data_IF_867764901638
#
_entry.id   IF_867764901638
#
_cell.length_a   1.000
_cell.length_b   1.000
_cell.length_c   1.000
_cell.angle_alpha   90.00
_cell.angle_beta   90.00
_cell.angle_gamma   90.00
#
_symmetry.space_group_name_H-M   'P 1'
#
loop_
_entity.id
_entity.type
_entity.pdbx_description
1 polymer ?
#
# COMPACT_ATOMS: atom_id res chain seq x y z
N UNK A 1 3.63 -25.26 12.75
CA UNK A 1 3.31 -23.85 11.62
C UNK A 1 2.56 -22.76 12.19
N UNK A 2 2.68 -22.12 11.64
CA UNK A 2 1.49 -20.48 12.44
C UNK A 2 0.93 -20.36 10.85
N UNK A 3 -0.06 -20.55 11.16
CA UNK A 3 -1.27 -20.32 10.13
C UNK A 3 -2.45 -19.30 10.21
N UNK A 4 -1.85 -17.91 9.41
CA UNK A 4 -2.75 -16.49 9.50
C UNK A 4 -4.56 -17.44 9.64
N UNK A 5 -5.42 -17.22 10.32
CA UNK A 5 -6.94 -17.99 10.44
C UNK A 5 -7.78 -16.88 10.49
N UNK A 6 -7.84 -15.84 10.52
CA UNK A 6 -8.54 -14.28 10.95
C UNK A 6 -7.69 -13.16 10.51
N UNK A 7 -8.10 -12.31 9.77
CA UNK A 7 -7.94 -10.91 10.14
C UNK A 7 -9.08 -9.92 10.08
N UNK A 8 -8.97 -8.88 10.71
CA UNK A 8 -9.62 -7.69 11.14
C UNK A 8 -9.49 -6.16 10.97
N UNK A 9 -9.99 -5.06 10.08
CA UNK A 9 -9.05 -4.52 10.28
C UNK A 9 -10.60 -3.36 10.98
N UNK A 10 -10.28 -2.58 12.18
CA UNK A 10 -10.41 -2.03 13.03
C UNK A 10 -10.76 -0.34 12.51
N UNK A 11 -11.96 0.37 12.53
CA UNK A 11 -12.12 1.36 11.85
C UNK A 11 -11.85 2.89 12.72
N UNK A 12 -10.33 2.37 13.35
CA UNK A 12 -9.84 3.63 14.23
C UNK A 12 -9.30 4.64 13.40
N UNK A 13 -8.66 5.89 14.54
CA UNK A 13 -7.54 6.65 14.08
C UNK A 13 -6.23 5.78 13.12
N UNK A 14 -5.99 5.40 14.49
CA UNK A 14 -4.74 4.22 14.23
C UNK A 14 -4.26 3.34 13.25
N UNK A 15 -5.58 3.26 11.98
CA UNK A 15 -5.42 1.88 11.22
C UNK A 15 -5.07 0.57 12.05
N UNK A 16 -5.88 0.12 13.05
CA UNK A 16 -5.34 -0.84 13.91
C UNK A 16 -6.16 -1.95 13.36
N UNK A 17 -5.03 -3.27 13.37
CA UNK A 17 -5.49 -4.51 12.81
C UNK A 17 -5.19 -5.55 13.39
N UNK A 18 -5.80 -6.28 13.17
CA UNK A 18 -5.43 -7.93 14.17
C UNK A 18 -5.52 -8.59 13.18
N UNK A 19 -4.77 -9.43 13.45
CA UNK A 19 -4.69 -10.76 13.18
C UNK A 19 -4.97 -11.91 14.16
N UNK A 20 -4.86 -12.75 14.03
CA UNK A 20 -5.26 -14.34 14.51
C UNK A 20 -4.84 -15.29 14.12
N UNK A 21 -3.85 -16.30 14.34
CA UNK A 21 -3.12 -17.05 14.00
C UNK A 21 -2.95 -18.87 15.04
N UNK A 22 -3.91 -19.62 14.05
CA UNK A 22 -3.48 -21.27 14.57
C UNK A 22 -2.02 -21.57 14.25
N UNK A 23 -1.78 -21.55 15.81
CA UNK A 23 -0.23 -22.18 15.98
C UNK A 23 -0.83 -23.59 16.05
N UNK A 24 0.51 -24.33 15.43
CA UNK A 24 0.13 -26.35 15.82
C UNK A 24 1.37 -26.51 16.05
N UNK A 25 1.48 -27.58 16.78
CA UNK A 25 2.67 -28.49 17.92
C UNK A 25 3.60 -28.42 17.17
N UNK A 26 3.77 -27.93 15.81
CA UNK A 26 5.52 -28.20 15.23
C UNK A 26 6.44 -27.72 16.09
N UNK A 27 5.49 -26.30 16.69
CA UNK A 27 5.99 -25.33 16.93
C UNK A 27 7.12 -25.12 18.74
N UNK A 28 6.05 -26.54 19.27
CA UNK A 28 6.39 -26.63 20.50
C UNK A 28 6.81 -28.33 20.84
N UNK A 29 7.24 -28.84 19.39
CA UNK A 29 7.97 -30.14 19.59
C UNK A 29 9.10 -29.98 18.67
N UNK A 30 9.62 -29.22 17.77
CA UNK A 30 11.17 -28.70 17.33
C UNK A 30 11.88 -28.12 17.93
N UNK A 31 13.05 -28.29 18.35
CA UNK A 31 13.95 -27.57 19.37
C UNK A 31 15.13 -27.02 18.93
N UNK A 32 15.61 -27.38 17.47
CA UNK A 32 16.90 -26.87 16.62
C UNK A 32 16.04 -26.07 15.25
N UNK A 33 14.78 -25.79 15.26
CA UNK A 33 14.42 -24.79 14.12
C UNK A 33 12.89 -23.51 14.73
N UNK A 34 13.02 -22.60 14.51
CA UNK A 34 12.19 -21.64 14.73
C UNK A 34 11.21 -21.72 13.11
N UNK A 35 10.25 -21.66 13.65
CA UNK A 35 8.77 -21.61 13.00
C UNK A 35 8.11 -19.89 12.97
N UNK A 36 7.95 -20.07 11.46
CA UNK A 36 7.57 -18.58 10.94
C UNK A 36 6.32 -19.10 10.33
N UNK A 37 5.62 -17.43 10.05
CA UNK A 37 4.26 -17.56 9.72
C UNK A 37 4.45 -17.53 8.23
N UNK A 38 3.84 -17.69 7.25
CA UNK A 38 3.66 -16.86 6.06
C UNK A 38 3.68 -15.31 6.24
N UNK A 39 4.07 -14.90 5.21
CA UNK A 39 3.86 -13.00 5.08
C UNK A 39 2.85 -12.77 5.36
N UNK A 40 2.47 -11.94 5.73
CA UNK A 40 1.29 -10.73 5.59
C UNK A 40 1.76 -9.58 5.66
N UNK A 41 0.64 -8.79 5.06
CA UNK A 41 1.07 -7.24 4.99
C UNK A 41 0.24 -6.12 5.50
N UNK A 42 1.19 -4.94 6.33
CA UNK A 42 0.64 -4.10 7.64
C UNK A 42 1.29 -2.76 7.08
N UNK A 43 0.45 -1.74 7.03
CA UNK A 43 1.46 -0.44 6.65
C UNK A 43 1.87 -0.27 5.39
N UNK A 44 1.81 -1.37 4.43
CA UNK A 44 2.71 -1.44 3.25
C UNK A 44 4.16 -1.92 3.55
N UNK A 45 4.63 -2.70 5.14
CA UNK A 45 5.22 -3.35 4.70
C UNK A 45 4.97 -5.54 5.28
N UNK A 46 5.87 -5.80 5.14
CA UNK A 46 5.82 -6.96 4.98
C UNK A 46 6.27 -7.96 6.45
N UNK A 47 5.73 -8.62 6.79
CA UNK A 47 5.08 -9.20 7.91
C UNK A 47 5.60 -10.63 8.47
N UNK A 48 6.07 -10.80 9.57
CA UNK A 48 6.06 -12.65 9.28
C UNK A 48 6.33 -12.33 11.22
N UNK A 49 4.91 -13.84 12.04
CA UNK A 49 5.40 -14.23 12.98
C UNK A 49 6.41 -15.22 13.06
N UNK A 50 7.72 -15.42 14.07
CA UNK A 50 8.54 -15.95 14.20
C UNK A 50 8.58 -16.68 15.74
N UNK A 51 8.45 -18.03 16.07
CA UNK A 51 8.01 -18.56 17.27
C UNK A 51 9.77 -19.45 17.49
N UNK A 52 10.78 -18.86 18.56
CA UNK A 52 11.26 -19.70 18.67
C UNK A 52 11.15 -20.48 20.48
N UNK A 53 12.53 -21.39 20.02
CA UNK A 53 11.69 -22.30 21.41
C UNK A 53 13.21 -22.87 22.48
N UNK A 54 13.68 -22.29 23.31
CA UNK A 54 15.08 -22.17 24.11
C UNK A 54 14.51 -23.24 25.24
N UNK A 55 15.42 -24.30 25.26
CA UNK A 55 14.65 -25.15 26.54
C UNK A 55 13.63 -25.91 26.28
N UNK A 56 12.39 -25.07 27.70
CA UNK A 56 11.48 -25.23 27.73
C UNK A 56 10.69 -23.98 27.87
N UNK A 57 11.30 -22.72 27.16
CA UNK A 57 10.38 -21.66 27.57
C UNK A 57 9.82 -21.51 25.76
N UNK A 58 9.24 -21.36 25.02
CA UNK A 58 8.15 -20.70 24.01
C UNK A 58 8.40 -19.01 23.97
N UNK A 59 9.34 -18.40 22.91
CA UNK A 59 9.28 -16.90 22.64
C UNK A 59 8.59 -16.64 21.07
N UNK A 60 8.36 -15.59 21.01
CA UNK A 60 7.62 -14.71 20.09
C UNK A 60 7.96 -13.16 19.84
N UNK A 61 8.51 -13.83 18.23
CA UNK A 61 8.92 -12.42 17.72
C UNK A 61 7.84 -11.44 16.37
N UNK A 62 7.88 -10.32 16.29
CA UNK A 62 7.22 -9.76 15.25
C UNK A 62 8.36 -9.33 14.97
N UNK A 63 8.72 -10.23 12.79
CA UNK A 63 9.63 -10.06 12.42
C UNK A 63 9.32 -8.71 10.78
N UNK A 64 9.78 -8.16 10.79
CA UNK A 64 9.76 -7.06 9.42
C UNK A 64 11.06 -7.44 8.29
N UNK A 65 10.13 -7.99 7.31
CA UNK A 65 10.49 -8.84 6.61
C UNK A 65 11.33 -8.26 4.84
N UNK A 66 10.71 -6.98 4.88
CA UNK A 66 11.35 -6.33 3.89
C UNK A 66 12.14 -4.22 4.24
N UNK A 67 13.32 -5.00 5.01
CA UNK A 67 13.84 -3.56 5.87
C UNK A 67 14.76 -3.32 4.67
N UNK A 68 14.99 -2.18 4.35
CA UNK A 68 15.97 -1.67 3.39
C UNK A 68 16.97 -0.59 4.27
N UNK A 69 18.17 -0.42 3.91
CA UNK A 69 18.97 0.11 4.22
C UNK A 69 18.46 1.94 4.42
N UNK A 70 18.54 2.68 6.03
CA UNK A 70 18.28 4.16 6.03
C UNK A 70 16.51 3.83 6.76
N UNK A 71 15.94 2.80 5.98
CA UNK A 71 15.14 2.92 6.86
C UNK A 71 14.43 2.12 7.92
N UNK A 72 13.78 2.76 8.85
CA UNK A 72 13.28 2.64 10.10
C UNK A 72 11.50 2.77 10.37
N UNK A 73 11.18 1.54 11.03
CA UNK A 73 9.48 1.48 11.28
C UNK A 73 9.17 1.49 12.85
N UNK A 74 8.28 2.23 13.01
CA UNK A 74 8.10 2.36 14.31
C UNK A 74 6.52 1.51 14.18
N UNK A 75 6.11 0.89 15.09
CA UNK A 75 4.31 0.40 15.34
C UNK A 75 3.95 -0.07 17.27
N UNK A 76 2.63 0.65 17.09
CA UNK A 76 2.41 -0.43 18.56
C UNK A 76 2.05 -1.34 18.36
N UNK A 77 2.59 -2.74 18.92
CA UNK A 77 1.84 -4.17 18.62
C UNK A 77 1.85 -4.64 19.85
N UNK A 78 0.34 -5.86 19.83
CA UNK A 78 0.43 -6.44 21.42
C UNK A 78 0.55 -8.26 20.77
N UNK A 79 0.94 -9.00 21.27
CA UNK A 79 0.42 -10.24 21.10
C UNK A 79 0.26 -10.95 22.06
N UNK A 80 -1.07 -11.55 22.08
CA UNK A 80 -2.25 -12.10 23.00
C UNK A 80 -2.28 -13.45 22.94
N UNK A 81 -2.17 -14.24 23.60
CA UNK A 81 -2.14 -15.63 23.33
C UNK A 81 -3.90 -16.12 24.36
N UNK A 82 -4.25 -16.51 23.32
CA UNK A 82 -5.67 -16.65 23.45
C UNK A 82 -6.21 -18.09 24.68
N UNK A 83 -6.74 -17.84 25.90
CA UNK A 83 -6.93 -18.93 26.67
C UNK A 83 -8.82 -19.36 25.94
N UNK A 84 -8.54 -21.16 26.05
CA UNK A 84 -9.49 -21.74 25.84
C UNK A 84 -10.85 -21.63 26.56
N UNK A 85 -10.34 -21.54 28.09
CA UNK A 85 -11.43 -21.18 29.05
C UNK A 85 -12.15 -19.82 29.03
N UNK A 86 -11.44 -18.82 28.95
CA UNK A 86 -11.76 -17.73 29.65
C UNK A 86 -11.10 -16.64 29.18
N UNK A 87 -11.42 -15.68 28.71
CA UNK A 87 -10.97 -14.33 27.92
C UNK A 87 -9.83 -13.58 29.41
N UNK A 88 -10.25 -13.55 30.72
CA UNK A 88 -9.33 -13.17 31.45
C UNK A 88 -8.26 -13.71 31.68
N UNK A 89 -7.66 -15.09 31.47
CA UNK A 89 -6.66 -15.58 31.74
C UNK A 89 -5.93 -16.04 29.95
N UNK A 90 -6.22 -14.74 29.46
CA UNK A 90 -4.95 -14.75 28.36
C UNK A 90 -3.99 -13.70 28.40
N UNK A 91 -3.11 -14.44 28.18
CA UNK A 91 -1.84 -13.95 28.03
C UNK A 91 -1.03 -13.10 27.02
N UNK A 92 -0.87 -12.06 27.65
CA UNK A 92 -0.26 -10.66 26.72
C UNK A 92 1.35 -9.72 27.32
N UNK A 93 1.90 -9.54 26.01
CA UNK A 93 2.87 -8.79 25.62
C UNK A 93 2.69 -7.82 24.73
N UNK A 94 3.06 -6.38 25.04
CA UNK A 94 3.00 -5.31 24.27
C UNK A 94 4.14 -4.67 24.22
N UNK A 95 4.21 -3.81 23.00
CA UNK A 95 5.21 -2.56 22.60
C UNK A 95 4.54 -1.22 22.18
N UNK A 96 4.74 -0.55 22.68
CA UNK A 96 4.62 1.26 22.01
C UNK A 96 5.63 1.73 21.44
N UNK A 97 4.61 2.11 19.81
CA UNK A 97 5.95 2.73 19.01
C UNK A 97 7.58 1.85 18.92
N UNK A 98 7.35 0.51 19.10
CA UNK A 98 8.33 -0.58 18.76
C UNK A 98 9.29 -0.16 17.71
N UNK A 99 10.56 0.35 17.61
CA UNK A 99 11.81 0.55 16.45
C UNK A 99 12.12 -0.79 15.96
N UNK A 100 11.76 -0.92 14.41
CA UNK A 100 12.50 -1.83 13.61
C UNK A 100 13.00 -0.96 12.56
N UNK A 101 14.59 -1.67 12.29
CA UNK A 101 15.43 -1.24 11.34
C UNK A 101 16.32 -2.52 10.40
N UNK A 102 16.41 -2.32 9.34
CA UNK A 102 17.74 -2.83 8.67
C UNK A 102 18.85 -3.61 9.92
N UNK A 103 19.14 -3.26 10.79
CA UNK A 103 20.21 -4.04 11.59
C UNK A 103 19.19 -4.46 13.26
N UNK A 104 18.19 -4.07 12.97
CA UNK A 104 17.33 -5.21 14.22
C UNK A 104 15.83 -4.95 13.29
N UNK A 105 15.35 -5.80 12.47
CA UNK A 105 14.39 -6.26 11.94
C UNK A 105 13.06 -6.73 12.84
N UNK A 106 13.70 -7.76 13.71
CA UNK A 106 12.99 -8.46 14.77
C UNK A 106 12.69 -7.93 16.39
N UNK A 107 11.31 -7.78 16.96
CA UNK A 107 11.07 -7.57 18.07
C UNK A 107 10.22 -8.50 18.69
N UNK A 108 10.35 -8.96 19.98
CA UNK A 108 9.40 -9.77 20.70
C UNK A 108 9.94 -10.09 21.96
N UNK A 109 9.45 -11.33 22.69
CA UNK A 109 9.68 -11.29 23.63
C UNK A 109 10.37 -12.97 23.75
N UNK A 110 11.40 -13.40 24.11
CA UNK A 110 12.55 -14.66 24.27
C UNK A 110 11.77 -15.75 25.64
N UNK A 111 10.81 -14.95 26.06
CA UNK A 111 10.87 -15.84 27.62
C UNK A 111 8.78 -15.33 27.79
N UNK A 112 8.18 -15.39 26.50
CA UNK A 112 6.89 -15.30 26.36
C UNK A 112 5.83 -16.59 27.34
N UNK A 113 6.15 -17.47 27.48
CA UNK A 113 5.60 -18.74 27.96
C UNK A 113 6.32 -20.01 28.11
N UNK A 114 6.66 -20.87 29.54
CA UNK A 114 6.79 -21.86 29.57
C UNK A 114 5.76 -22.53 28.69
N UNK A 115 6.47 -23.77 28.02
CA UNK A 115 5.60 -24.79 27.14
C UNK A 115 5.14 -25.79 27.44
N UNK A 116 5.21 -25.75 29.16
CA UNK A 116 3.90 -26.78 30.32
C UNK A 116 3.02 -25.75 30.18
N UNK A 117 2.50 -24.81 30.71
CA UNK A 117 1.57 -23.65 30.45
C UNK A 117 0.73 -23.38 29.71
N UNK A 118 1.55 -23.84 28.25
CA UNK A 118 0.47 -24.01 27.39
C UNK A 118 -0.54 -24.85 27.72
N UNK A 119 0.06 -26.43 28.54
CA UNK A 119 -1.49 -27.36 28.74
C UNK A 119 -1.95 -27.13 29.54
N UNK A 120 -1.02 -26.68 31.02
CA UNK A 120 -1.71 -26.51 32.25
C UNK A 120 -2.39 -25.82 32.75
N UNK A 121 -2.67 -24.67 31.32
CA UNK A 121 -3.14 -22.94 31.79
C UNK A 121 -4.17 -22.90 30.31
N UNK A 122 -4.88 -24.27 29.72
CA UNK A 122 -5.64 -24.19 29.08
C UNK A 122 -4.96 -23.59 27.55
N UNK A 123 -4.29 -22.88 27.07
CA UNK A 123 -4.12 -22.40 25.80
C UNK A 123 -3.87 -23.07 25.01
N UNK A 124 -3.21 -24.79 24.69
CA UNK A 124 -3.57 -25.21 23.93
C UNK A 124 -4.78 -26.64 23.80
N UNK A 125 -4.99 -27.13 23.07
CA UNK A 125 -5.58 -28.18 22.38
C UNK A 125 -4.54 -29.23 22.80
N UNK A 126 -5.75 -30.50 23.11
CA UNK A 126 -5.30 -32.01 22.95
C UNK A 126 -4.29 -32.77 21.61
N UNK A 127 -4.53 -31.90 20.29
CA UNK A 127 -3.92 -31.91 19.59
C UNK A 127 -2.55 -31.17 19.49
N UNK A 128 -2.30 -30.48 20.54
CA UNK A 128 -1.40 -29.30 20.84
C UNK A 128 -1.65 -27.95 19.93
N UNK A 129 -2.46 -27.60 19.15
CA UNK A 129 -2.36 -26.17 18.81
C UNK A 129 -3.29 -25.23 19.78
N UNK A 130 -2.53 -24.28 19.51
CA UNK A 130 -3.37 -22.73 20.12
C UNK A 130 -3.24 -21.98 19.30
N UNK A 131 -4.43 -20.46 19.86
CA UNK A 131 -4.22 -19.39 19.16
C UNK A 131 -3.56 -18.34 19.40
N UNK A 132 -2.98 -17.69 18.53
CA UNK A 132 -1.84 -16.39 18.91
C UNK A 132 -2.94 -15.38 18.19
N UNK A 133 -3.24 -13.98 19.14
CA UNK A 133 -3.41 -13.20 18.37
C UNK A 133 -2.01 -12.09 18.44
N UNK A 134 -2.31 -10.94 17.31
CA UNK A 134 -1.37 -10.15 17.09
C UNK A 134 -2.25 -8.81 16.58
N UNK A 135 -2.06 -8.06 17.32
CA UNK A 135 -2.83 -6.56 17.39
C UNK A 135 -1.56 -5.89 16.56
N UNK A 136 -1.96 -4.59 15.40
CA UNK A 136 -0.94 -4.01 15.29
C UNK A 136 -1.34 -2.54 14.90
N UNK A 137 -1.03 -1.58 15.34
CA UNK A 137 -1.52 -0.08 15.32
C UNK A 137 -0.83 1.02 15.18
N UNK A 138 -1.03 2.10 14.71
CA UNK A 138 0.36 3.47 14.38
C UNK A 138 1.25 3.05 13.56
N UNK A 139 1.41 2.34 12.79
CA UNK A 139 2.67 2.53 11.96
C UNK A 139 2.98 3.55 11.36
N UNK A 140 4.16 3.80 11.60
CA UNK A 140 4.96 4.87 10.41
C UNK A 140 6.32 4.64 10.09
N UNK A 141 6.26 4.61 8.80
CA UNK A 141 7.41 4.39 8.09
C UNK A 141 8.56 5.96 8.03
N UNK A 142 9.48 4.83 7.54
CA UNK A 142 10.88 6.40 7.46
C UNK A 142 11.84 6.49 6.97
N UNK A 143 12.46 6.65 5.97
CA UNK A 143 13.78 6.58 4.83
C UNK A 143 14.64 7.66 5.65
N UNK A 144 15.84 7.41 5.78
CA UNK A 144 16.72 8.74 6.15
C UNK A 144 18.08 7.90 5.37
N UNK A 145 18.69 9.56 4.35
CA UNK A 145 19.68 9.23 3.82
C UNK A 145 20.54 10.76 4.02
N UNK A 146 21.90 10.36 4.14
CA UNK A 146 22.59 11.64 3.64
C UNK A 146 23.37 11.26 2.13
N UNK A 147 23.26 12.22 1.30
CA UNK A 147 23.89 12.53 -0.26
C UNK A 147 25.12 13.68 -0.08
N UNK A 148 26.10 13.36 -0.37
CA UNK A 148 27.18 13.99 -0.76
C UNK A 148 26.87 15.03 -2.26
N UNK A 149 27.04 15.98 -1.57
CA UNK A 149 27.04 17.58 -2.58
C UNK A 149 27.97 17.97 -2.98
N UNK A 150 28.32 17.35 -4.48
CA UNK A 150 29.89 18.09 -5.07
C UNK A 150 29.54 19.58 -4.95
N UNK A 151 31.26 20.05 -5.27
CA UNK A 151 31.28 21.30 -4.23
C UNK A 151 30.39 22.29 -5.86
N UNK A 152 30.93 21.98 -6.71
CA UNK A 152 30.52 22.56 -7.97
C UNK A 152 28.64 23.14 -7.68
N UNK A 153 28.27 22.01 -7.36
CA UNK A 153 26.43 22.19 -7.08
C UNK A 153 26.51 23.38 -5.74
N UNK A 154 27.05 23.78 -5.38
CA UNK A 154 27.26 24.54 -4.13
C UNK A 154 27.49 26.21 -4.59
N UNK A 155 28.13 26.11 -5.72
CA UNK A 155 28.60 27.56 -6.14
C UNK A 155 27.77 28.20 -7.23
N UNK A 156 27.11 28.85 -6.66
CA UNK A 156 26.28 29.94 -7.84
C UNK A 156 26.51 30.41 -9.07
N UNK A 157 27.73 30.30 -9.12
CA UNK A 157 28.25 30.84 -10.62
C UNK A 157 29.05 30.08 -11.34
N UNK A 158 29.34 29.14 -11.21
CA UNK A 158 29.77 27.89 -11.99
C UNK A 158 28.56 26.54 -11.99
N UNK A 159 28.10 27.32 -12.87
CA UNK A 159 26.97 26.13 -13.65
C UNK A 159 27.98 25.24 -14.38
N UNK A 160 27.90 23.58 -14.62
CA UNK A 160 29.00 23.20 -14.90
C UNK A 160 28.98 23.48 -16.78
N UNK A 161 29.89 24.27 -16.96
CA UNK A 161 30.02 24.74 -18.48
C UNK A 161 30.14 23.40 -19.49
N UNK A 162 28.95 23.58 -20.33
CA UNK A 162 28.14 21.70 -20.89
C UNK A 162 26.91 21.09 -19.94
N UNK A 163 26.18 22.27 -19.64
CA UNK A 163 24.75 21.58 -19.59
C UNK A 163 24.17 20.64 -21.44
N UNK A 164 24.76 19.48 -21.29
CA UNK A 164 24.74 18.77 -22.35
C UNK A 164 22.85 18.86 -22.08
N UNK A 165 22.07 19.12 -23.26
CA UNK A 165 20.07 19.05 -22.82
C UNK A 165 20.56 17.63 -22.30
N UNK A 166 20.53 16.43 -22.72
CA UNK A 166 20.80 15.00 -22.35
C UNK A 166 20.62 14.43 -20.80
N UNK A 167 21.99 14.86 -20.13
CA UNK A 167 21.74 14.67 -19.03
C UNK A 167 22.02 15.77 -17.45
N UNK A 168 20.99 16.20 -17.41
CA UNK A 168 21.15 17.43 -16.74
C UNK A 168 21.40 16.89 -14.50
N UNK A 169 23.13 17.14 -14.14
CA UNK A 169 23.04 17.43 -12.75
C UNK A 169 22.17 16.56 -11.74
N UNK A 170 22.39 15.63 -11.18
CA UNK A 170 21.79 14.84 -10.12
C UNK A 170 22.04 14.17 -9.47
N UNK A 171 21.48 13.88 -7.70
CA UNK A 171 22.17 13.21 -7.19
C UNK A 171 20.70 12.21 -6.35
N UNK A 172 20.93 10.97 -6.68
CA UNK A 172 20.53 9.73 -6.21
C UNK A 172 20.72 9.23 -4.97
N UNK A 173 19.27 8.82 -3.50
CA UNK A 173 19.91 8.07 -3.00
C UNK A 173 19.41 6.35 -3.15
N UNK A 174 20.70 5.47 -2.40
CA UNK A 174 20.19 4.20 -2.32
C UNK A 174 18.49 3.76 -2.72
N UNK A 175 18.52 2.81 -3.23
CA UNK A 175 16.61 2.08 -3.26
C UNK A 175 16.40 1.55 -1.77
N UNK A 176 15.20 2.12 -1.46
CA UNK A 176 14.53 1.28 -0.45
C UNK A 176 12.98 0.81 -0.46
N UNK A 177 12.47 -0.06 0.25
CA UNK A 177 11.38 -1.30 -0.01
C UNK A 177 9.90 -0.13 0.51
N UNK A 178 9.10 0.06 -0.27
CA UNK A 178 7.49 0.29 0.57
C UNK A 178 6.08 -0.12 -0.31
N UNK A 179 5.09 -0.75 0.21
CA UNK A 179 4.09 -0.82 -0.57
C UNK A 179 4.39 -1.78 -2.06
N UNK A 180 5.42 -2.59 -1.52
CA UNK A 180 5.85 -3.83 -2.58
C UNK A 180 6.66 -3.13 -3.48
N UNK A 181 6.83 -1.48 -3.66
CA UNK A 181 7.94 -1.37 -4.75
C UNK A 181 9.59 -0.93 -4.17
N UNK A 182 10.24 -0.90 -5.00
CA UNK A 182 11.31 -0.54 -4.34
C UNK A 182 11.43 1.49 -5.68
N UNK A 183 12.24 2.22 -4.46
CA UNK A 183 12.02 3.66 -4.25
C UNK A 183 12.95 4.19 -4.25
N UNK A 184 13.67 4.95 -4.79
CA UNK A 184 14.65 6.13 -4.57
C UNK A 184 14.11 7.47 -4.70
N UNK A 185 15.54 8.35 -4.01
CA UNK A 185 15.44 9.89 -3.99
C UNK A 185 16.13 10.54 -4.90
N UNK A 186 15.47 11.45 -5.97
CA UNK A 186 16.49 11.90 -7.08
C UNK A 186 16.44 13.36 -6.46
N UNK A 187 17.67 13.84 -6.90
CA UNK A 187 17.70 15.35 -6.11
C UNK A 187 18.02 15.80 -7.35
N UNK A 188 17.79 17.06 -8.19
CA UNK A 188 18.09 17.99 -9.43
C UNK A 188 18.34 19.19 -8.73
N UNK A 189 19.64 19.51 -8.21
CA UNK A 189 20.19 21.01 -7.71
C UNK A 189 20.02 22.02 -8.70
N UNK A 190 19.81 22.01 -10.08
CA UNK A 190 19.00 22.70 -10.86
C UNK A 190 17.86 23.13 -12.11
N UNK A 191 17.33 21.88 -10.84
CA UNK A 191 15.96 21.72 -11.68
C UNK A 191 16.36 20.35 -13.11
N UNK A 192 15.06 19.81 -13.38
CA UNK A 192 15.11 19.27 -14.41
C UNK A 192 15.15 19.50 -15.55
N UNK A 193 14.44 20.28 -16.32
CA UNK A 193 14.61 20.85 -17.77
C UNK A 193 15.54 22.20 -17.95
N UNK A 194 15.87 22.23 -19.37
CA UNK A 194 17.27 23.37 -19.54
C UNK A 194 16.34 24.46 -19.13
N UNK A 195 16.75 25.48 -18.47
CA UNK A 195 16.83 26.85 -17.85
C UNK A 195 15.88 26.65 -16.44
N UNK A 196 15.77 25.82 -16.15
CA UNK A 196 15.47 25.78 -14.39
C UNK A 196 16.54 25.84 -13.80
N UNK A 197 16.54 27.20 -12.79
CA UNK A 197 17.46 27.02 -11.84
C UNK A 197 17.04 26.36 -10.49
N UNK A 198 16.13 25.52 -9.80
CA UNK A 198 14.97 26.11 -9.25
C UNK A 198 15.29 23.88 -8.25
N UNK A 199 15.80 23.98 -7.12
CA UNK A 199 16.07 22.68 -6.53
C UNK A 199 14.72 22.15 -6.89
N UNK A 200 14.25 20.60 -7.82
CA UNK A 200 13.43 19.63 -8.12
C UNK A 200 14.16 18.41 -7.56
N UNK A 201 12.72 17.81 -6.72
CA UNK A 201 12.92 16.61 -5.86
C UNK A 201 12.02 15.70 -5.97
N UNK A 202 12.19 14.48 -6.73
CA UNK A 202 11.21 13.45 -6.56
C UNK A 202 11.28 12.14 -6.27
N UNK A 203 10.29 11.39 -5.93
CA UNK A 203 10.21 10.31 -5.59
C UNK A 203 10.42 9.55 -6.70
N UNK A 204 11.33 8.51 -7.12
CA UNK A 204 11.12 8.06 -8.59
C UNK A 204 11.21 6.55 -8.02
N UNK A 205 10.04 5.87 -8.53
CA UNK A 205 9.55 3.70 -8.38
C UNK A 205 10.62 3.01 -9.34
N UNK A 206 11.05 2.17 -9.17
CA UNK A 206 12.20 1.66 -9.75
C UNK A 206 11.69 0.02 -10.18
N UNK A 207 10.34 -0.24 -9.32
CA UNK A 207 9.69 -1.62 -10.03
C UNK A 207 7.96 -1.55 -9.86
N UNK A 208 7.63 -2.46 -10.89
CA UNK A 208 6.02 -2.57 -10.69
C UNK A 208 5.38 -1.87 -12.08
N UNK A 209 6.08 -1.19 -12.90
CA UNK A 209 5.71 -0.37 -13.65
C UNK A 209 4.53 -0.98 -14.44
N UNK A 210 3.90 -1.93 -14.16
CA UNK A 210 2.68 -2.46 -14.71
C UNK A 210 1.14 -1.92 -14.35
N UNK A 211 1.49 -0.79 -13.67
CA UNK A 211 0.44 -0.06 -13.48
C UNK A 211 1.10 1.09 -12.67
N UNK A 212 0.27 2.44 -12.82
CA UNK A 212 0.48 3.10 -11.90
C UNK A 212 0.14 3.39 -10.45
N UNK A 213 1.27 4.01 -9.44
CA UNK A 213 1.02 4.61 -8.07
C UNK A 213 1.11 5.54 -8.11
N UNK A 214 -0.84 5.78 -7.08
CA UNK A 214 -0.50 6.68 -6.00
C UNK A 214 0.05 6.67 -4.83
N UNK A 215 1.06 7.53 -4.61
CA UNK A 215 1.81 7.32 -3.50
C UNK A 215 1.69 8.98 -2.71
N UNK A 216 2.10 9.02 -1.09
CA UNK A 216 1.57 10.02 -0.54
C UNK A 216 3.15 9.37 0.70
N UNK A 217 3.47 10.85 0.08
CA UNK A 217 4.69 11.27 1.51
C UNK A 217 4.76 12.62 2.06
N UNK A 218 5.53 13.07 2.98
CA UNK A 218 6.54 14.00 3.15
C UNK A 218 7.86 14.00 3.57
N UNK A 219 8.32 15.24 2.45
CA UNK A 219 9.81 14.92 2.31
C UNK A 219 10.76 16.18 2.72
N UNK A 220 11.16 16.09 3.82
CA UNK A 220 12.29 16.78 5.01
C UNK A 220 13.84 17.01 4.40
N UNK A 221 14.53 17.94 3.66
CA UNK A 221 15.49 18.09 3.51
C UNK A 221 16.61 19.25 4.19
N UNK A 222 17.81 18.55 4.33
CA UNK A 222 18.36 19.38 5.50
C UNK A 222 18.32 18.81 6.63
N UNK A 223 19.40 19.54 8.10
CA UNK A 223 19.47 19.44 8.95
C UNK A 223 19.24 20.71 9.99
N UNK A 224 19.11 21.18 11.13
CA UNK A 224 18.96 21.33 12.05
C UNK A 224 18.02 22.44 11.58
N UNK A 225 18.50 24.11 11.36
CA UNK A 225 17.73 25.32 11.05
C UNK A 225 17.72 25.46 9.64
N UNK A 226 18.42 24.44 8.60
CA UNK A 226 18.58 24.68 7.20
C UNK A 226 17.18 24.06 6.52
N UNK A 227 16.48 22.98 7.40
CA UNK A 227 15.55 22.41 7.00
C UNK A 227 14.74 22.84 6.37
N UNK A 228 14.03 22.03 5.33
CA UNK A 228 12.86 22.71 4.93
C UNK A 228 11.92 21.36 4.95
N UNK A 229 10.44 20.95 4.89
CA UNK A 229 9.61 20.18 4.85
C UNK A 229 8.55 20.73 3.51
N UNK A 230 8.19 19.73 2.84
CA UNK A 230 7.12 19.68 1.63
C UNK A 230 5.46 20.34 2.23
N UNK A 231 5.40 19.34 3.91
CA UNK A 231 4.27 18.84 3.65
C UNK A 231 3.69 17.56 3.30
N UNK A 232 2.76 17.28 3.38
CA UNK A 232 2.45 16.24 2.64
C UNK A 232 2.49 16.22 1.30
N UNK A 233 2.75 15.45 0.49
CA UNK A 233 2.82 15.18 -0.95
C UNK A 233 2.16 13.93 -1.49
N UNK A 234 1.10 14.08 -3.03
CA UNK A 234 0.19 13.19 -3.18
C UNK A 234 0.24 13.07 -4.41
N UNK A 235 1.35 12.27 -5.35
CA UNK A 235 1.93 11.81 -6.40
C UNK A 235 1.38 10.95 -7.13
N UNK A 236 1.19 10.91 -8.38
CA UNK A 236 1.22 9.62 -9.20
C UNK A 236 2.91 9.78 -9.93
N UNK A 237 3.05 7.89 -9.73
CA UNK A 237 3.82 7.42 -10.10
C UNK A 237 3.53 6.73 -11.95
N UNK A 238 4.14 7.41 -12.80
CA UNK A 238 3.90 6.93 -14.00
C UNK A 238 4.54 5.33 -14.43
N UNK A 239 3.78 4.81 -15.61
CA UNK A 239 4.53 3.20 -16.04
C UNK A 239 6.01 3.46 -16.21
N UNK A 240 6.50 4.36 -16.20
CA UNK A 240 7.93 4.95 -16.42
C UNK A 240 8.27 4.98 -14.84
N UNK A 241 7.85 4.78 -13.90
CA UNK A 241 7.95 5.23 -12.46
C UNK A 241 8.39 6.62 -12.02
N UNK A 242 8.55 7.60 -13.03
CA UNK A 242 8.44 9.19 -12.86
C UNK A 242 7.38 9.78 -11.84
N UNK A 243 7.32 10.95 -11.64
CA UNK A 243 6.56 11.65 -10.39
C UNK A 243 6.76 12.87 -10.80
N UNK A 244 5.21 13.91 -10.16
CA UNK A 244 5.29 14.89 -10.21
C UNK A 244 6.75 15.57 -9.77
N UNK A 245 7.14 14.95 -8.64
CA UNK A 245 7.78 15.73 -7.59
C UNK A 245 7.68 16.80 -7.27
N UNK A 246 8.57 17.85 -6.35
CA UNK A 246 8.79 19.26 -5.24
C UNK A 246 9.59 19.61 -5.87
N UNK A 247 9.28 20.77 -5.83
CA UNK A 247 9.73 22.31 -6.43
C UNK A 247 10.07 23.64 -5.21
N UNK A 248 10.83 23.55 -4.48
CA UNK A 248 10.99 23.81 -3.18
C UNK A 248 11.77 24.94 -3.45
N UNK A 249 10.92 26.32 -2.63
CA UNK A 249 11.56 27.90 -2.97
C UNK A 249 13.09 27.72 -1.70
N UNK A 250 13.99 27.02 -2.64
CA UNK A 250 15.17 27.22 -1.98
C UNK A 250 15.91 26.16 -2.73
N UNK A 251 17.36 27.04 -3.11
CA UNK A 251 18.64 26.48 -3.33
C UNK A 251 19.06 25.21 -2.52
N UNK A 252 19.67 24.62 -3.28
CA UNK A 252 20.78 22.92 -2.51
C UNK A 252 21.80 24.02 -1.97
N UNK A 253 22.92 24.88 -2.00
CA UNK A 253 23.28 25.56 -1.24
C UNK A 253 22.98 25.32 0.00
N UNK A 254 21.55 26.28 0.44
CA UNK A 254 20.82 26.97 1.50
C UNK A 254 20.49 25.78 2.81
N UNK A 255 20.56 24.17 1.72
CA UNK A 255 20.36 23.64 2.89
C UNK A 255 21.23 22.52 2.79
N UNK A 256 22.18 22.33 2.68
CA UNK A 256 23.40 21.69 2.83
C UNK A 256 24.21 21.92 3.94
N UNK A 257 25.02 20.86 4.01
CA UNK A 257 25.46 21.25 5.24
C UNK A 257 26.86 20.17 5.36
N UNK A 258 28.01 20.99 5.45
CA UNK A 258 29.16 20.22 5.23
C UNK A 258 29.64 19.32 3.95
N UNK A 259 28.57 20.25 3.40
CA UNK A 259 28.84 19.26 1.74
C UNK A 259 28.00 17.86 1.53
N UNK A 260 26.78 17.58 2.80
CA UNK A 260 25.63 16.72 2.72
C UNK A 260 24.85 17.01 2.71
N UNK A 261 23.56 16.49 1.84
CA UNK A 261 22.64 16.87 1.78
C UNK A 261 21.62 15.80 2.96
N UNK A 262 21.05 16.00 3.75
CA UNK A 262 20.33 15.36 5.16
C UNK A 262 18.80 15.05 3.90
N UNK A 263 18.83 13.53 4.13
CA UNK A 263 16.96 13.60 3.11
C UNK A 263 16.50 13.18 4.33
N UNK A 264 15.09 13.37 4.79
CA UNK A 264 14.19 12.02 5.59
C UNK A 264 12.80 12.31 4.86
N UNK A 265 12.77 11.21 4.74
CA UNK A 265 11.16 10.93 4.01
C UNK A 265 9.93 10.13 4.82
N UNK A 266 9.02 10.22 5.50
CA UNK A 266 7.76 9.44 5.85
C UNK A 266 7.17 9.25 4.64
N UNK A 267 6.59 8.07 4.75
CA UNK A 267 6.22 7.07 3.67
C UNK A 267 4.53 6.79 4.45
N UNK A 268 3.91 7.41 3.56
CA UNK A 268 2.21 7.36 4.11
C UNK A 268 1.35 6.00 3.18
N UNK A 269 1.56 6.18 1.86
CA UNK A 269 0.85 5.09 1.42
C UNK A 269 1.66 5.07 -0.08
N UNK A 270 0.96 3.82 -0.46
CA UNK A 270 1.71 3.75 -1.95
C UNK A 270 0.76 2.50 -2.32
N UNK A 271 -0.37 3.10 -3.47
CA UNK A 271 -1.10 2.21 -3.97
C UNK A 271 -1.12 2.10 -5.26
N UNK A 272 -1.50 1.05 -5.66
CA UNK A 272 -1.75 0.66 -7.42
C UNK A 272 -3.39 1.73 -7.63
N UNK A 273 -2.69 1.92 -9.34
CA UNK A 273 -3.77 2.61 -9.69
C UNK A 273 -4.36 1.79 -11.22
N UNK A 274 -5.82 1.62 -11.12
CA UNK A 274 -6.46 1.17 -12.47
C UNK A 274 -7.27 2.30 -12.87
N UNK A 275 -7.36 2.62 -13.75
CA UNK A 275 -8.11 3.38 -14.67
C UNK A 275 -9.22 3.07 -15.67
N UNK A 276 -10.29 3.26 -15.53
CA UNK A 276 -11.47 2.36 -16.22
C UNK A 276 -12.30 3.81 -16.55
N UNK A 277 -12.72 3.61 -17.98
CA UNK A 277 -13.66 4.32 -18.51
C UNK A 277 -15.03 3.52 -18.49
N UNK A 278 -15.89 3.79 -17.64
CA UNK A 278 -17.29 3.34 -17.80
C UNK A 278 -17.90 4.21 -18.53
N UNK A 279 -19.05 3.10 -19.69
CA UNK A 279 -19.81 4.27 -20.78
C UNK A 279 -21.51 3.62 -20.10
N UNK A 280 -21.96 4.75 -19.14
CA UNK A 280 -23.40 4.40 -18.76
C UNK A 280 -24.31 3.51 -19.60
N UNK A 281 -24.82 2.96 -19.32
CA UNK A 281 -26.31 2.78 -20.55
C UNK A 281 -27.47 3.47 -20.02
N UNK A 282 -27.54 4.46 -20.97
CA UNK A 282 -29.09 5.21 -20.57
C UNK A 282 -30.23 4.14 -20.95
N UNK A 283 -31.24 4.17 -19.96
CA UNK A 283 -32.03 3.33 -20.59
C UNK A 283 -32.79 4.08 -21.76
N UNK A 284 -32.90 3.07 -23.19
CA UNK A 284 -33.53 3.80 -24.22
C UNK A 284 -35.13 3.16 -24.20
N UNK A 285 -35.72 4.67 -24.14
CA UNK A 285 -37.03 4.65 -24.25
C UNK A 285 -37.47 3.89 -25.35
N UNK A 286 -38.14 2.86 -25.80
CA UNK A 286 -38.55 2.43 -26.67
C UNK A 286 -39.45 2.93 -27.22
N UNK A 287 -39.31 3.98 -28.23
CA UNK A 287 -40.01 4.65 -29.35
C UNK A 287 -39.12 4.79 -30.66
N UNK A 288 -40.28 4.79 -31.67
CA UNK A 288 -39.56 4.14 -33.04
C UNK A 288 -39.67 5.35 -34.18
N UNK A 289 -38.36 4.77 -34.94
CA UNK A 289 -38.66 5.60 -35.96
C UNK A 289 -37.79 7.29 -36.43
N UNK A 290 -36.55 7.35 -36.22
CA UNK A 290 -35.74 8.39 -37.42
C UNK A 290 -34.97 7.19 -37.70
N UNK A 291 -35.34 7.61 -39.29
CA UNK A 291 -34.34 7.15 -40.11
C UNK A 291 -33.28 8.00 -40.44
N UNK A 292 -32.31 7.65 -40.36
CA UNK A 292 -30.73 8.24 -40.70
C UNK A 292 -30.23 7.19 -41.91
N UNK A 293 -29.90 8.08 -43.07
CA UNK A 293 -29.47 7.35 -44.21
C UNK A 293 -28.47 6.85 -43.78
N UNK A 294 -27.80 5.31 -44.35
CA UNK A 294 -26.94 4.10 -43.84
C UNK A 294 -25.56 4.42 -45.23
N UNK A 295 -24.95 4.82 -44.25
CA UNK A 295 -23.27 4.74 -45.29
C UNK A 295 -23.02 2.98 -45.29
N UNK A 296 -23.11 2.34 -46.50
CA UNK A 296 -23.30 1.06 -46.88
C UNK A 296 -22.20 -0.02 -45.93
N UNK A 297 -22.30 -1.06 -45.09
CA UNK A 297 -21.21 -2.08 -45.18
C UNK A 297 -21.21 -2.51 -43.37
N UNK A 298 -22.33 -2.99 -42.87
CA UNK A 298 -21.61 -3.97 -41.80
C UNK A 298 -23.27 -4.84 -41.07
N UNK A 299 -23.87 -5.99 -41.70
CA UNK A 299 -24.75 -6.57 -41.57
C UNK A 299 -24.03 -7.44 -39.78
N UNK A 300 -24.41 -6.98 -38.59
CA UNK A 300 -24.80 -7.83 -37.58
C UNK A 300 -26.03 -7.33 -37.03
N UNK A 301 -27.04 -8.67 -36.30
CA UNK A 301 -28.31 -8.96 -36.24
C UNK A 301 -27.68 -8.07 -34.42
N UNK A 302 -28.47 -6.85 -34.33
CA UNK A 302 -28.40 -5.96 -32.48
C UNK A 302 -29.13 -7.16 -31.69
N UNK A 303 -28.32 -7.69 -30.41
CA UNK A 303 -28.70 -8.54 -29.26
C UNK A 303 -28.77 -7.34 -28.37
N UNK A 304 -29.66 -7.67 -27.49
CA UNK A 304 -30.30 -6.45 -26.46
C UNK A 304 -28.57 -5.89 -25.45
N UNK A 305 -28.93 -5.02 -25.92
CA UNK A 305 -27.44 -4.17 -25.24
C UNK A 305 -27.13 -4.56 -23.27
N UNK A 306 -26.41 -5.71 -23.31
CA UNK A 306 -25.99 -5.82 -21.91
C UNK A 306 -25.09 -5.03 -21.82
N UNK A 307 -25.04 -4.67 -20.51
CA UNK A 307 -24.07 -3.26 -19.82
C UNK A 307 -22.92 -3.97 -20.08
N UNK A 308 -22.17 -2.66 -20.70
CA UNK A 308 -20.09 -3.29 -21.30
C UNK A 308 -20.19 -2.72 -19.47
N UNK A 309 -19.79 -4.39 -19.11
CA UNK A 309 -18.66 -4.35 -18.23
C UNK A 309 -16.94 -4.32 -18.70
N UNK A 310 -16.34 -3.21 -17.83
CA UNK A 310 -15.12 -2.58 -18.28
C UNK A 310 -14.04 -3.77 -17.56
N UNK A 311 -13.36 -4.39 -18.43
CA UNK A 311 -12.18 -5.19 -17.28
C UNK A 311 -10.55 -4.22 -17.17
N UNK A 312 -10.49 -4.77 -15.97
CA UNK A 312 -9.71 -4.20 -15.76
C UNK A 312 -8.39 -5.31 -14.52
N UNK A 313 -7.18 -5.37 -14.43
CA UNK A 313 -6.49 -6.06 -13.43
C UNK A 313 -6.07 -5.01 -12.25
N UNK A 314 -5.92 -6.13 -11.25
CA UNK A 314 -5.22 -5.24 -9.86
C UNK A 314 -3.61 -5.86 -9.86
N UNK A 315 -2.93 -5.43 -9.23
CA UNK A 315 -1.02 -5.44 -8.96
C UNK A 315 -0.96 -7.03 -8.59
N UNK A 316 -1.62 -7.90 -8.87
CA UNK A 316 -1.01 -9.68 -8.54
C UNK A 316 -1.65 -9.58 -10.31
N UNK A 317 -1.98 -9.15 -11.26
CA UNK A 317 -2.09 -9.31 -12.19
C UNK A 317 -4.12 -10.09 -12.25
N UNK A 318 -4.59 -10.05 -11.60
CA UNK A 318 -6.12 -11.00 -11.46
C UNK A 318 -7.18 -9.72 -11.54
N UNK A 319 -7.80 -10.51 -12.48
CA UNK A 319 -9.08 -9.90 -13.26
C UNK A 319 -9.99 -9.25 -12.82
N UNK A 320 -10.62 -8.35 -13.14
CA UNK A 320 -11.88 -7.78 -12.47
C UNK A 320 -12.85 -6.95 -13.91
N UNK A 321 -14.10 -6.84 -13.37
CA UNK A 321 -14.93 -6.50 -13.95
C UNK A 321 -15.48 -5.04 -13.74
N UNK A 322 -15.46 -3.66 -13.87
CA UNK A 322 -16.76 -2.54 -13.30
C UNK A 322 -17.99 -2.57 -14.20
N UNK A 323 -19.06 -2.61 -13.85
CA UNK A 323 -20.06 -2.13 -15.08
C UNK A 323 -20.94 -0.90 -13.94
N UNK A 324 -21.26 0.02 -14.49
CA UNK A 324 -22.18 1.26 -14.41
C UNK A 324 -23.76 0.74 -13.98
N UNK A 325 -24.16 0.98 -12.97
CA UNK A 325 -25.53 0.87 -12.40
C UNK A 325 -26.48 1.81 -12.53
N UNK A 326 -27.08 1.88 -13.17
CA UNK A 326 -27.59 3.71 -13.40
C UNK A 326 -29.57 3.33 -13.08
N UNK A 327 -29.66 2.07 -12.39
CA UNK A 327 -31.36 1.89 -11.90
C UNK A 327 -31.50 2.49 -10.77
N UNK A 328 -30.91 3.38 -9.83
CA UNK A 328 -31.07 3.98 -8.67
C UNK A 328 -30.87 5.75 -9.15
N UNK A 329 -31.10 6.59 -8.50
CA UNK A 329 -31.22 8.02 -8.51
C UNK A 329 -29.59 8.81 -9.16
N UNK A 330 -28.80 8.30 -7.76
CA UNK A 330 -27.24 8.17 -8.16
C UNK A 330 -26.53 7.02 -8.80
N UNK A 331 -25.61 7.28 -9.27
CA UNK A 331 -24.66 6.21 -10.39
C UNK A 331 -24.08 5.12 -9.17
N UNK A 332 -24.20 4.15 -9.67
CA UNK A 332 -23.87 3.10 -8.77
C UNK A 332 -22.36 2.35 -9.87
N UNK A 333 -21.60 2.02 -8.56
CA UNK A 333 -20.55 0.95 -9.46
C UNK A 333 -20.10 -0.69 -9.08
N UNK A 334 -20.71 -1.39 -9.73
CA UNK A 334 -20.85 -2.98 -9.53
C UNK A 334 -19.45 -3.51 -9.50
N UNK A 335 -18.71 -3.67 -8.82
CA UNK A 335 -17.37 -4.49 -8.99
C UNK A 335 -17.56 -5.83 -9.31
N UNK A 336 -17.04 -6.95 -9.93
CA UNK A 336 -16.99 -8.19 -9.98
C UNK A 336 -15.70 -8.37 -9.76
N UNK A 337 -15.01 -10.02 -9.02
CA UNK A 337 -13.84 -10.32 -9.00
C UNK A 337 -13.92 -11.60 -10.20
N UNK A 338 -12.89 -11.65 -11.17
CA UNK A 338 -13.43 -12.63 -12.60
C UNK A 338 -12.84 -14.15 -11.96
N UNK A 339 -11.88 -13.99 -11.17
CA UNK A 339 -10.89 -15.03 -10.95
C UNK A 339 -11.37 -15.34 -9.72
N UNK A 340 -12.25 -15.28 -8.86
CA UNK A 340 -12.64 -15.84 -7.79
C UNK A 340 -12.18 -17.43 -7.21
N UNK A 341 -12.97 -18.45 -8.88
CA UNK A 341 -12.87 -19.91 -8.87
C UNK A 341 -10.94 -20.05 -8.53
N UNK A 342 -9.81 -19.02 -9.07
CA UNK A 342 -8.65 -19.13 -8.94
C UNK A 342 -8.22 -19.04 -7.23
N UNK A 343 -9.15 -18.66 -6.52
CA UNK A 343 -8.47 -18.49 -5.37
C UNK A 343 -8.11 -19.66 -4.94
N UNK A 344 -6.85 -20.28 -3.96
CA UNK A 344 -6.46 -21.49 -3.36
C UNK A 344 -7.65 -22.20 -2.74
N UNK A 345 -7.96 -23.38 -2.57
CA UNK A 345 -8.41 -23.99 -1.56
C UNK A 345 -7.54 -23.71 -0.16
N UNK A 346 -8.69 -23.61 1.13
CA UNK A 346 -8.20 -23.37 2.31
C UNK A 346 -7.32 -21.87 2.25
N UNK A 347 -7.37 -20.64 1.36
CA UNK A 347 -6.77 -19.61 1.54
C UNK A 347 -7.77 -18.72 1.86
N UNK A 348 -7.48 -17.54 2.16
CA UNK A 348 -8.80 -16.54 1.83
C UNK A 348 -8.03 -15.48 1.23
N UNK A 349 -8.75 -14.69 0.30
CA UNK A 349 -7.71 -13.25 -0.69
C UNK A 349 -8.65 -12.50 0.63
N UNK A 350 -7.86 -11.39 0.74
CA UNK A 350 -8.50 -10.09 1.87
C UNK A 350 -7.85 -9.39 0.49
N UNK A 351 -9.34 -8.66 -0.30
CA UNK A 351 -8.79 -6.96 -0.63
C UNK A 351 -9.20 -6.04 -0.40
N UNK A 352 -9.06 -4.58 -0.12
CA UNK A 352 -9.44 -3.37 0.36
C UNK A 352 -8.96 -2.30 -1.19
N UNK A 353 -9.76 -1.71 -1.73
CA UNK A 353 -9.77 -0.86 -2.39
C UNK A 353 -10.49 0.88 -2.06
N UNK A 354 -10.25 2.13 -2.93
CA UNK A 354 -10.92 3.13 -2.48
C UNK A 354 -11.20 3.06 -4.23
N UNK A 355 -12.68 3.60 -4.42
CA UNK A 355 -13.06 4.24 -6.20
C UNK A 355 -13.08 5.63 -6.08
N UNK A 356 -12.68 6.36 -6.80
CA UNK A 356 -12.84 7.86 -7.20
C UNK A 356 -13.65 7.51 -8.99
N UNK A 357 -14.59 8.97 -8.40
CA UNK A 357 -15.15 8.93 -10.31
C UNK A 357 -14.32 10.19 -10.75
N UNK A 358 -14.19 10.38 -11.82
CA UNK A 358 -13.54 11.89 -12.74
C UNK A 358 -14.72 12.54 -12.75
N UNK A 359 -14.99 13.71 -12.48
CA UNK A 359 -15.75 14.64 -12.89
C UNK A 359 -15.37 15.58 -13.81
N UNK A 360 -15.74 16.23 -14.82
CA UNK A 360 -15.36 17.38 -15.38
C UNK A 360 -15.65 18.41 -14.69
N UNK A 361 -14.90 18.93 -14.51
CA UNK A 361 -15.35 20.59 -14.16
C UNK A 361 -15.05 21.43 -15.09
N UNK A 362 -16.13 22.29 -15.41
CA UNK A 362 -16.37 22.87 -16.62
C UNK A 362 -15.77 24.81 -16.67
N UNK A 363 -15.34 24.64 -15.14
CA UNK A 363 -15.14 26.41 -14.76
C UNK A 363 -13.26 25.54 -14.81
N UNK A 364 -13.14 24.95 -14.19
CA UNK A 364 -11.32 24.62 -14.18
C UNK A 364 -10.87 24.49 -15.47
N UNK A 365 -11.77 23.16 -16.30
CA UNK A 365 -11.28 22.75 -17.04
C UNK A 365 -10.46 21.53 -16.96
N UNK A 366 -10.33 20.81 -15.82
CA UNK A 366 -10.05 19.90 -15.18
C UNK A 366 -10.92 18.72 -14.34
N UNK A 367 -10.33 17.17 -14.63
CA UNK A 367 -11.09 16.17 -14.07
C UNK A 367 -11.15 16.40 -13.03
N UNK A 368 -11.64 16.83 -11.58
CA UNK A 368 -12.36 16.71 -10.22
C UNK A 368 -12.27 15.33 -9.71
N UNK A 369 -11.40 14.22 -9.10
CA UNK A 369 -11.90 13.24 -8.88
C UNK A 369 -12.91 13.35 -7.49
N UNK A 370 -13.93 12.63 -7.67
CA UNK A 370 -15.13 12.12 -6.34
C UNK A 370 -15.26 11.04 -5.73
N UNK A 371 -14.85 10.80 -4.34
CA UNK A 371 -14.39 9.42 -4.13
C UNK A 371 -16.09 8.84 -3.71
N UNK A 372 -16.17 7.72 -4.27
CA UNK A 372 -17.46 6.92 -3.61
C UNK A 372 -17.72 7.05 -2.49
N UNK A 373 -19.16 6.60 -2.06
CA UNK A 373 -19.75 7.07 -0.30
C UNK A 373 -19.05 5.83 -0.18
N UNK A 374 -18.46 5.51 1.53
CA UNK A 374 -18.33 4.75 2.39
C UNK A 374 -16.82 3.97 2.41
N UNK A 375 -16.00 4.27 1.12
CA UNK A 375 -14.94 4.41 1.03
C UNK A 375 -13.93 4.33 2.27
N UNK A 376 -13.09 3.37 2.51
CA UNK A 376 -12.41 2.48 1.52
C UNK A 376 -13.35 1.07 2.07
N UNK A 377 -13.60 0.30 0.39
CA UNK A 377 -14.10 -1.13 0.78
C UNK A 377 -12.97 -1.96 0.80
N UNK A 378 -13.64 -2.97 1.42
CA UNK A 378 -13.01 -4.61 1.70
C UNK A 378 -14.07 -5.52 1.54
N UNK A 379 -13.18 -6.61 1.51
CA UNK A 379 -13.88 -7.72 0.88
C UNK A 379 -12.81 -9.23 1.08
N UNK A 380 -13.20 -10.03 1.39
CA UNK A 380 -12.80 -11.69 1.52
C UNK A 380 -13.61 -12.62 1.06
N UNK A 381 -12.04 -13.01 -0.28
CA UNK A 381 -12.67 -13.63 -1.51
C UNK A 381 -12.28 -15.35 -0.63
N UNK A 382 -13.12 -16.27 -1.20
CA UNK A 382 -12.76 -17.90 -0.69
C UNK A 382 -13.21 -18.32 -2.09
N UNK A 383 -12.62 -19.26 -2.44
CA UNK A 383 -13.12 -20.25 -3.80
C UNK A 383 -14.20 -20.34 -4.07
N UNK A 384 -14.65 -19.57 -4.47
CA UNK A 384 -16.42 -20.14 -4.87
C UNK A 384 -16.67 -20.10 -6.59
N UNK A 385 -17.61 -20.30 -7.39
CA UNK A 385 -18.09 -20.52 -8.91
C UNK A 385 -17.79 -19.20 -9.33
N UNK A 386 -18.68 -18.19 -8.93
CA UNK A 386 -18.69 -16.93 -9.17
C UNK A 386 -18.75 -16.15 -8.06
N UNK A 387 -18.26 -14.95 -8.03
CA UNK A 387 -18.68 -13.42 -7.42
C UNK A 387 -20.19 -12.66 -7.92
N UNK A 388 -20.55 -12.97 -6.64
CA UNK A 388 -22.02 -11.62 -6.97
C UNK A 388 -21.66 -10.88 -7.09
N UNK A 389 -20.48 -10.01 -7.05
CA UNK A 389 -20.10 -8.44 -6.97
C UNK A 389 -20.84 -7.62 -5.73
N UNK A 390 -19.38 -6.71 -5.74
CA UNK A 390 -19.91 -5.29 -4.61
C UNK A 390 -20.18 -4.35 -5.29
N UNK A 391 -21.46 -3.79 -4.97
CA UNK A 391 -22.07 -2.51 -5.21
C UNK A 391 -21.29 -1.40 -4.30
N UNK A 392 -20.65 -0.23 -5.37
CA UNK A 392 -19.96 0.85 -4.75
C UNK A 392 -20.87 2.03 -5.60
N UNK A 393 -21.43 2.86 -4.18
CA UNK A 393 -22.35 3.85 -3.99
C UNK A 393 -21.49 5.47 -4.53
N UNK A 394 -22.19 6.13 -5.21
CA UNK A 394 -21.92 7.51 -5.34
C UNK A 394 -23.01 8.48 -5.21
N UNK A 395 -22.40 9.84 -4.76
CA UNK A 395 -23.37 10.94 -4.60
C UNK A 395 -23.70 11.83 -5.81
N UNK A 396 -23.05 10.78 -6.93
CA UNK A 396 -22.83 11.76 -8.22
C UNK A 396 -24.35 11.18 -9.41
N UNK A 397 -25.31 12.43 -9.23
CA UNK A 397 -26.68 11.70 -9.81
C UNK A 397 -26.21 11.32 -11.21
N UNK A 398 -27.33 10.05 -11.78
CA UNK A 398 -27.02 9.23 -13.00
C UNK A 398 -27.56 10.61 -14.34
N UNK A 399 -28.00 11.86 -14.21
CA UNK A 399 -27.93 12.32 -15.20
C UNK A 399 -26.87 13.34 -15.38
N UNK A 400 -26.20 13.47 -14.56
CA UNK A 400 -24.67 14.02 -14.73
C UNK A 400 -23.28 13.50 -15.54
#
# INVERSE_FOLDING_TARGET
MSLLYRFAKIPDRWNTHVFTFIVTKSVTRDLHRDVTSKEFMYGYQKWAITFSRTEKVLGVYLVWRNPSEGMKVHVDFSFTLLNREHFSANETFSGKSVKFSYDSPAQGNRRYIPVHDLYARNFADRNGEFQLELTMSAIRTHFEVDLRAPTAYLTPHKLPNGRSNNNPPKMESTYFNFGGFDWNVIVYPFGKEPGDERLFVHLNRLTGFDHQCRVRYVMILGEGDRTINSGLLDDISDTNGKSFGWVPRTRLADIVQRGMLHIHLEMVTANTLSEVALVPQVPTTPNPVLTVPSVAGASTVATPAESQAVLCYDRDKQSWTLEADTHSDTLRVRMVYKDVHNVPRNHLRYVSWSAYLLRYNSKTGLLDPISCTHAPYSHYYVQEEVDDGIIMETDVTVKE
#
